data_IF_883122538280
#
_entry.id   IF_883122538280
#
_cell.length_a   1.000
_cell.length_b   1.000
_cell.length_c   1.000
_cell.angle_alpha   90.00
_cell.angle_beta   90.00
_cell.angle_gamma   90.00
#
_symmetry.space_group_name_H-M   'P 1'
#
loop_
_entity.id
_entity.type
_entity.pdbx_description
1 polymer ?
#
# COMPACT_ATOMS: atom_id res chain seq x y z
N UNK A 1 10.13 1.83 10.54
CA UNK A 1 8.96 2.80 10.61
C UNK A 1 8.74 2.29 9.32
N UNK A 2 7.84 1.70 9.23
CA UNK A 2 6.85 1.09 8.05
C UNK A 2 6.37 2.12 7.03
N UNK A 3 7.07 2.13 5.75
CA UNK A 3 6.76 3.45 4.95
C UNK A 3 5.05 2.72 4.00
N UNK A 4 3.91 3.10 5.10
CA UNK A 4 3.06 2.98 4.57
C UNK A 4 2.58 3.86 3.29
N UNK A 5 2.57 3.28 2.24
CA UNK A 5 2.28 3.54 0.82
C UNK A 5 0.91 3.54 0.15
N UNK A 6 0.29 4.13 -0.75
CA UNK A 6 0.61 5.72 -0.93
C UNK A 6 0.05 6.33 -0.27
N UNK A 7 0.98 7.90 0.00
CA UNK A 7 0.08 8.51 0.73
C UNK A 7 -0.16 9.55 -0.28
N UNK A 8 -1.38 10.49 0.51
CA UNK A 8 -1.92 11.70 -0.42
C UNK A 8 -0.33 12.94 -0.67
N UNK A 9 -0.76 12.60 -1.97
CA UNK A 9 0.47 13.54 -2.39
C UNK A 9 0.48 15.41 -2.20
N UNK A 10 -0.96 15.52 -1.69
CA UNK A 10 -1.38 16.76 -1.60
C UNK A 10 -1.08 17.42 0.12
N UNK A 11 -0.43 16.23 0.81
CA UNK A 11 0.09 15.89 2.22
C UNK A 11 1.73 16.68 2.20
N UNK A 12 1.96 17.57 3.22
CA UNK A 12 3.36 17.38 3.45
C UNK A 12 3.76 16.51 3.81
N UNK A 13 5.20 16.03 3.03
CA UNK A 13 5.83 14.54 3.86
C UNK A 13 5.73 14.58 5.62
N UNK A 14 5.27 13.56 5.92
CA UNK A 14 5.55 13.79 7.62
C UNK A 14 6.93 13.36 8.04
N UNK A 15 6.89 14.20 9.24
CA UNK A 15 8.15 14.31 10.09
C UNK A 15 8.66 13.28 10.10
N UNK A 16 9.84 12.54 10.11
CA UNK A 16 10.25 11.57 10.74
C UNK A 16 10.28 10.79 11.84
N UNK A 17 9.59 11.37 12.92
CA UNK A 17 9.40 11.01 14.14
C UNK A 17 7.81 11.13 14.50
N UNK A 18 6.84 11.04 13.46
CA UNK A 18 5.16 11.31 13.42
C UNK A 18 4.74 9.90 13.30
N UNK A 19 3.92 9.22 14.02
CA UNK A 19 3.40 7.91 14.20
C UNK A 19 2.08 8.14 13.22
N UNK A 20 2.29 6.79 12.71
CA UNK A 20 1.19 6.80 11.25
C UNK A 20 -0.17 6.60 11.55
N UNK A 21 -0.64 7.86 10.57
CA UNK A 21 -1.89 8.28 10.44
C UNK A 21 -2.97 7.71 9.46
N UNK A 22 -4.15 6.93 9.33
CA UNK A 22 -4.42 6.21 8.43
C UNK A 22 -5.16 7.32 7.48
N UNK A 23 -5.68 9.03 7.99
CA UNK A 23 -5.69 9.92 7.04
C UNK A 23 -4.40 10.34 6.04
N UNK A 24 -3.57 9.95 5.95
CA UNK A 24 -2.12 10.00 4.71
C UNK A 24 -2.78 9.05 4.18
N UNK A 25 -3.13 8.69 4.27
CA UNK A 25 -3.44 6.92 3.06
C UNK A 25 -4.02 7.39 2.05
N UNK A 26 -3.44 7.24 1.02
CA UNK A 26 -4.97 7.67 -0.39
C UNK A 26 -5.38 6.97 -0.19
N UNK A 27 -6.75 6.38 0.49
CA UNK A 27 -7.51 5.36 0.37
C UNK A 27 -8.92 5.28 -0.32
N UNK A 28 -8.78 6.73 -1.12
CA UNK A 28 -9.72 6.89 -2.39
C UNK A 28 -9.16 6.28 -3.69
N UNK A 29 -7.95 5.44 -3.78
CA UNK A 29 -6.78 5.08 -4.49
C UNK A 29 -8.00 3.58 -4.87
N UNK A 30 -8.86 3.36 -4.39
CA UNK A 30 -9.64 1.52 -4.99
C UNK A 30 -10.24 1.60 -3.57
N UNK A 31 -11.02 0.76 -4.16
CA UNK A 31 -12.18 -0.27 -3.32
C UNK A 31 -11.54 -1.04 -2.67
N UNK A 32 -10.61 -2.21 -3.09
CA UNK A 32 -9.78 -3.59 -2.93
C UNK A 32 -8.40 -3.12 -2.68
N UNK A 33 -7.66 -3.46 -1.35
CA UNK A 33 -6.23 -3.38 -1.00
C UNK A 33 -5.71 -4.89 -0.67
N UNK A 34 -4.15 -4.71 -0.69
CA UNK A 34 -3.58 -5.75 -0.57
C UNK A 34 -2.64 -5.45 -0.07
N UNK A 35 -2.35 -6.24 1.27
CA UNK A 35 -1.16 -6.04 2.08
C UNK A 35 0.01 -7.22 2.09
N UNK A 36 1.40 -6.34 0.99
CA UNK A 36 2.55 -7.33 1.16
C UNK A 36 3.63 -7.40 1.81
N UNK A 37 3.87 -8.52 2.72
CA UNK A 37 5.01 -8.86 4.08
C UNK A 37 6.17 -9.37 3.09
N UNK A 38 7.05 -8.61 2.97
CA UNK A 38 8.39 -9.04 2.43
C UNK A 38 8.81 -9.47 4.13
N UNK A 39 9.59 -10.94 3.86
CA UNK A 39 10.54 -11.19 5.16
C UNK A 39 11.88 -11.52 4.66
N UNK A 40 12.95 -10.07 4.70
CA UNK A 40 13.76 -10.70 4.18
C UNK A 40 14.73 -10.56 2.79
N UNK A 41 15.52 -10.37 2.20
CA UNK A 41 16.38 -10.37 1.37
C UNK A 41 15.94 -12.18 0.23
N UNK A 42 15.63 -13.37 0.88
CA UNK A 42 15.34 -14.23 0.36
C UNK A 42 14.34 -14.45 -0.09
N UNK A 43 13.16 -13.13 -0.37
CA UNK A 43 12.09 -13.55 -1.45
C UNK A 43 11.20 -14.23 -0.76
N UNK A 44 11.24 -13.90 0.46
CA UNK A 44 9.98 -14.72 1.05
C UNK A 44 8.61 -13.87 1.72
N UNK A 45 7.96 -13.53 0.73
CA UNK A 45 7.01 -12.41 0.20
C UNK A 45 5.76 -13.23 0.69
N UNK A 46 4.90 -12.50 1.13
CA UNK A 46 3.42 -12.82 1.80
C UNK A 46 2.37 -11.49 1.15
N UNK A 47 1.08 -12.16 0.06
CA UNK A 47 0.55 -11.25 -0.23
C UNK A 47 -1.01 -11.52 0.70
N UNK A 48 -1.82 -10.30 1.52
CA UNK A 48 -3.16 -10.70 2.09
C UNK A 48 -4.02 -9.39 1.54
N UNK A 49 -4.67 -10.10 0.91
CA UNK A 49 -5.95 -9.30 0.23
C UNK A 49 -6.98 -10.28 -0.79
N UNK A 50 -8.24 -9.60 -0.95
CA UNK A 50 -8.67 -8.29 -1.17
C UNK A 50 -9.15 -7.51 0.28
N UNK A 51 -8.71 -6.57 0.61
CA UNK A 51 -9.36 -5.91 1.65
C UNK A 51 -9.57 -4.23 1.61
N UNK A 52 -10.61 -4.08 2.53
CA UNK A 52 -11.26 -2.65 2.21
C UNK A 52 -9.56 -1.40 3.15
N UNK A 53 -9.84 -0.28 2.59
CA UNK A 53 -8.61 0.43 2.66
C UNK A 53 -8.18 -0.04 3.95
N UNK A 54 -8.99 0.60 5.44
CA UNK A 54 -8.92 0.55 6.88
C UNK A 54 -8.10 -0.81 7.06
N UNK A 55 -8.90 -1.82 6.58
CA UNK A 55 -8.23 -3.30 7.05
C UNK A 55 -6.77 -3.70 6.44
N UNK A 56 -6.62 -3.26 5.32
CA UNK A 56 -5.33 -3.09 4.82
C UNK A 56 -4.51 -2.10 5.81
N UNK A 57 -4.68 -0.80 6.11
CA UNK A 57 -4.20 -0.20 7.24
C UNK A 57 -4.02 -0.65 8.17
N UNK A 58 -5.01 -1.12 9.13
CA UNK A 58 -4.68 -1.64 10.51
C UNK A 58 -4.08 -2.96 10.37
N UNK A 59 -4.12 -3.91 9.43
CA UNK A 59 -3.10 -5.27 9.59
C UNK A 59 -1.85 -4.84 9.37
N UNK A 60 -1.22 -3.55 8.20
CA UNK A 60 0.31 -2.74 8.07
C UNK A 60 0.30 -2.53 9.17
N UNK A 61 -0.11 -1.63 10.05
CA UNK A 61 0.30 -1.06 10.97
C UNK A 61 0.80 -2.18 12.68
N UNK A 62 -0.33 -3.36 12.23
CA UNK A 62 -0.11 -4.21 13.20
C UNK A 62 1.37 -5.32 13.02
N UNK A 63 1.35 -5.53 11.74
CA UNK A 63 3.07 -6.03 11.39
C UNK A 63 4.17 -5.12 11.77
N UNK A 64 3.80 -3.98 11.03
CA UNK A 64 5.07 -2.93 11.42
C UNK A 64 5.33 -3.03 13.31
N UNK A 65 4.30 -2.65 14.00
CA UNK A 65 4.64 -3.09 15.52
C UNK A 65 5.03 -4.00 16.13
N UNK A 66 4.84 -5.33 15.64
CA UNK A 66 5.40 -6.58 16.13
C UNK A 66 6.66 -7.20 15.18
N UNK A 67 6.82 -6.83 13.92
CA UNK A 67 8.15 -7.10 13.38
C UNK A 67 8.41 -5.63 12.44
N UNK A 68 9.15 -5.22 13.32
CA UNK A 68 9.68 -3.81 12.37
C UNK A 68 10.75 -4.07 11.66
N UNK A 69 11.61 -5.10 11.94
CA UNK A 69 12.46 -5.80 10.51
C UNK A 69 11.67 -6.17 9.81
N UNK A 70 10.47 -6.46 8.93
CA UNK A 70 10.12 -6.77 8.18
C UNK A 70 9.65 -5.09 7.03
N UNK A 71 9.13 -5.45 5.81
CA UNK A 71 9.04 -4.62 5.12
C UNK A 71 7.29 -4.78 4.60
N UNK A 72 6.65 -3.66 4.84
CA UNK A 72 4.79 -3.73 5.09
C UNK A 72 4.75 -2.95 3.75
N UNK A 73 4.26 -3.54 2.60
CA UNK A 73 3.49 -2.24 1.53
C UNK A 73 2.00 -2.64 1.41
N UNK A 74 1.31 -1.54 1.56
CA UNK A 74 -0.04 -1.36 1.22
C UNK A 74 -0.31 -1.05 -0.04
N UNK A 75 -1.07 -1.95 -0.76
CA UNK A 75 -0.93 -1.71 -2.64
C UNK A 75 -2.52 -1.44 -2.64
N UNK A 76 -2.84 -0.64 -3.61
CA UNK A 76 -4.27 -0.44 -4.09
C UNK A 76 -4.50 -1.41 -5.07
N UNK A 77 -6.05 -2.03 -5.29
CA UNK A 77 -5.96 -2.97 -6.42
C UNK A 77 -7.07 -1.82 -7.64
N UNK A 78 -6.14 -1.28 -8.62
CA UNK A 78 -6.87 -0.68 -9.10
C UNK A 78 -7.68 -1.56 -10.22
N UNK A 79 -8.80 -0.81 -10.80
CA UNK A 79 -10.10 -1.84 -11.40
C UNK A 79 -9.45 -2.00 -12.45
N UNK A 80 -10.41 -3.79 -12.46
CA UNK A 80 -9.89 -4.46 -13.66
C UNK A 80 -10.03 -3.59 -14.75
N UNK A 81 -9.16 -3.14 -15.88
CA UNK A 81 -9.15 -2.66 -17.08
C UNK A 81 -9.13 -3.96 -18.46
N UNK A 82 -9.53 -3.71 -19.29
CA UNK A 82 -9.40 -4.35 -20.50
C UNK A 82 -7.84 -4.26 -20.73
N UNK A 83 -7.62 -5.30 -21.50
CA UNK A 83 -6.27 -5.09 -22.15
C UNK A 83 -6.02 -4.22 -23.22
N UNK A 84 -6.85 -3.89 -23.90
CA UNK A 84 -6.94 -2.39 -24.91
C UNK A 84 -6.86 -1.28 -24.30
N UNK A 85 -7.59 -1.27 -23.00
CA UNK A 85 -7.20 -0.22 -21.97
C UNK A 85 -6.48 0.30 -21.22
N UNK A 86 -5.74 -0.86 -21.28
CA UNK A 86 -4.05 -0.82 -20.66
C UNK A 86 -3.59 -0.45 -21.63
N UNK A 87 -3.22 -1.26 -22.78
CA UNK A 87 -2.46 -0.32 -23.53
C UNK A 87 -2.30 1.07 -24.43
N UNK A 88 -3.82 1.15 -24.46
CA UNK A 88 -4.02 2.54 -25.02
C UNK A 88 -3.49 3.73 -23.49
N UNK A 89 -3.58 3.13 -22.39
CA UNK A 89 -2.72 4.16 -21.60
C UNK A 89 -1.42 4.85 -21.76
N UNK A 90 -0.53 3.87 -22.56
CA UNK A 90 0.74 3.64 -22.60
C UNK A 90 1.20 4.28 -24.34
N UNK A 91 0.16 3.87 -25.33
CA UNK A 91 -0.01 4.10 -27.03
C UNK A 91 -0.36 5.67 -27.22
N UNK A 92 -0.08 6.93 -26.20
CA UNK A 92 -0.46 8.04 -26.44
C UNK A 92 0.82 8.87 -26.89
N UNK A 93 1.53 8.55 -27.95
CA UNK A 93 2.36 9.51 -29.08
C UNK A 93 1.50 10.72 -30.09
#
# INVERSE_FOLDING_TARGET
MALIYPVRADLPDPAEDTEADFAELAADLSDQWLVEVAVGEDGDDACFGPLTAHAAWELAVAVDDRRPDWEVSVVPLYLPGTADEVVGLFDEE
#
